data_IF_965929396118
#
_entry.id   IF_965929396118
#
_cell.length_a   1.000
_cell.length_b   1.000
_cell.length_c   1.000
_cell.angle_alpha   90.00
_cell.angle_beta   90.00
_cell.angle_gamma   90.00
#
_symmetry.space_group_name_H-M   'P 1'
#
loop_
_entity.id
_entity.type
_entity.pdbx_description
1 polymer ?
#
# COMPACT_ATOMS: atom_id res chain seq x y z
N UNK A 1 14.74 -24.54 -7.40
CA UNK A 1 13.99 -24.63 -8.26
C UNK A 1 12.60 -24.32 -6.93
N UNK A 2 11.59 -23.06 -6.79
CA UNK A 2 11.02 -22.89 -5.46
C UNK A 2 9.72 -23.12 -6.46
N UNK A 3 8.54 -24.03 -6.23
CA UNK A 3 7.01 -24.23 -6.16
C UNK A 3 6.04 -22.85 -5.51
N UNK A 4 4.94 -22.83 -5.81
CA UNK A 4 3.58 -22.03 -5.10
C UNK A 4 3.40 -22.20 -4.08
N UNK A 5 4.21 -23.67 -3.16
CA UNK A 5 3.61 -24.24 -2.04
C UNK A 5 4.46 -23.93 -1.19
N UNK A 6 5.86 -23.51 -2.09
CA UNK A 6 7.13 -23.37 -1.00
C UNK A 6 6.43 -22.13 -0.15
N UNK A 7 7.21 -21.96 0.96
CA UNK A 7 7.44 -20.89 2.08
C UNK A 7 8.19 -19.66 1.69
N UNK A 8 7.84 -18.65 1.01
CA UNK A 8 8.19 -17.39 0.74
C UNK A 8 8.75 -16.99 2.05
N UNK A 9 7.88 -16.66 3.03
CA UNK A 9 8.34 -15.80 4.16
C UNK A 9 7.44 -15.98 5.43
N UNK A 10 7.84 -15.61 6.94
CA UNK A 10 7.77 -16.24 7.44
C UNK A 10 6.76 -14.84 8.63
N UNK A 11 5.45 -14.19 8.25
CA UNK A 11 5.15 -12.79 9.24
C UNK A 11 4.35 -13.20 10.31
N UNK A 12 5.29 -12.81 11.54
CA UNK A 12 4.11 -12.94 13.25
C UNK A 12 3.03 -11.94 13.23
N UNK A 13 2.24 -12.36 13.72
CA UNK A 13 0.65 -11.85 14.37
C UNK A 13 1.16 -11.71 15.77
N UNK A 14 0.29 -10.93 16.34
CA UNK A 14 0.21 -10.56 17.73
C UNK A 14 -0.57 -12.06 18.22
N UNK A 15 -1.64 -12.93 17.63
CA UNK A 15 -1.88 -13.75 18.06
C UNK A 15 -3.48 -13.43 19.40
N UNK A 16 -4.72 -13.76 19.11
CA UNK A 16 -5.51 -13.90 19.95
C UNK A 16 -5.69 -14.49 21.58
N UNK A 17 -4.27 -15.21 21.76
CA UNK A 17 -4.62 -15.99 22.84
C UNK A 17 -2.81 -15.40 23.35
N UNK A 18 -2.38 -14.40 23.45
CA UNK A 18 -1.53 -13.42 23.61
C UNK A 18 0.17 -14.28 23.10
N UNK A 19 0.08 -15.72 22.62
CA UNK A 19 1.64 -15.51 21.89
C UNK A 19 1.43 -14.77 20.61
N UNK A 20 2.62 -15.03 20.18
CA UNK A 20 2.81 -14.18 18.59
C UNK A 20 3.02 -15.82 17.51
N UNK A 21 1.95 -15.68 16.68
CA UNK A 21 1.85 -16.59 15.67
C UNK A 21 2.41 -16.46 13.83
N UNK A 22 3.22 -17.42 13.70
CA UNK A 22 4.25 -16.76 12.58
C UNK A 22 3.04 -17.33 11.40
N UNK A 23 3.01 -16.38 10.38
CA UNK A 23 1.56 -16.46 9.32
C UNK A 23 2.96 -17.14 8.34
N UNK A 24 2.30 -18.47 7.53
CA UNK A 24 3.36 -18.62 6.62
C UNK A 24 2.92 -17.98 5.46
N UNK A 25 3.51 -17.60 4.68
CA UNK A 25 3.34 -16.57 3.38
C UNK A 25 4.40 -17.67 2.33
N UNK A 26 3.40 -18.44 1.52
CA UNK A 26 3.76 -19.30 0.29
C UNK A 26 4.20 -18.48 -1.01
N UNK A 27 4.97 -18.58 -1.95
CA UNK A 27 5.33 -18.16 -3.24
C UNK A 27 3.78 -17.72 -3.95
N UNK A 28 3.17 -18.91 -4.00
CA UNK A 28 1.84 -18.89 -4.37
C UNK A 28 0.55 -17.55 -4.17
N UNK A 29 0.92 -17.75 -3.17
CA UNK A 29 0.14 -16.55 -1.89
C UNK A 29 0.70 -15.21 -2.68
N UNK A 30 2.09 -14.84 -2.70
CA UNK A 30 2.23 -13.70 -3.04
C UNK A 30 1.83 -13.72 -4.97
N UNK A 31 2.15 -14.44 -5.28
CA UNK A 31 1.90 -14.13 -7.08
C UNK A 31 0.04 -14.28 -7.19
N UNK A 32 -0.60 -14.57 -6.55
CA UNK A 32 -2.14 -14.74 -6.74
C UNK A 32 -2.52 -13.23 -6.31
N UNK A 33 -1.99 -12.94 -4.75
CA UNK A 33 -2.06 -11.48 -4.62
C UNK A 33 -1.41 -10.66 -5.62
N UNK A 34 -0.64 -10.55 -6.07
CA UNK A 34 -0.22 -9.73 -7.33
C UNK A 34 -1.32 -10.01 -8.43
N UNK A 35 -2.02 -11.03 -8.66
CA UNK A 35 -2.47 -10.96 -10.08
C UNK A 35 -4.04 -10.45 -9.35
N UNK A 36 -4.42 -10.67 -8.33
CA UNK A 36 -6.08 -9.83 -7.68
C UNK A 36 -5.72 -8.73 -7.66
N UNK A 37 -4.66 -8.06 -7.23
CA UNK A 37 -4.69 -6.34 -6.95
C UNK A 37 -4.01 -5.94 -7.99
N UNK A 38 -3.37 -6.10 -8.84
CA UNK A 38 -2.60 -5.57 -10.59
C UNK A 38 -3.73 -5.03 -11.20
N UNK A 39 -4.89 -5.61 -11.10
CA UNK A 39 -6.38 -4.74 -12.64
C UNK A 39 -6.30 -3.90 -11.96
N UNK A 40 -7.40 -4.20 -10.66
CA UNK A 40 -8.23 -3.38 -9.74
C UNK A 40 -7.30 -1.68 -9.76
N UNK A 41 -6.30 -2.24 -9.16
CA UNK A 41 -5.05 -0.91 -9.00
C UNK A 41 -4.33 -0.03 -10.16
N UNK A 42 -4.39 -1.09 -10.91
CA UNK A 42 -3.88 -0.39 -12.36
C UNK A 42 -2.44 -0.79 -12.50
N UNK A 43 -1.75 -1.84 -11.58
CA UNK A 43 -0.52 -2.06 -11.75
C UNK A 43 0.11 -2.44 -12.95
N UNK A 44 1.47 -1.67 -13.09
CA UNK A 44 2.09 -1.71 -14.32
C UNK A 44 3.43 -1.89 -14.02
N UNK A 45 4.60 -1.88 -15.35
CA UNK A 45 5.77 -1.87 -15.14
C UNK A 45 6.45 -0.61 -15.01
N UNK A 46 5.36 0.92 -15.26
CA UNK A 46 5.41 1.72 -14.92
C UNK A 46 4.75 2.69 -13.80
N UNK A 47 4.58 2.16 -13.24
CA UNK A 47 4.12 2.54 -12.06
C UNK A 47 5.33 2.31 -11.24
N UNK A 48 5.42 3.64 -10.27
CA UNK A 48 5.98 3.87 -9.16
C UNK A 48 5.07 3.87 -7.78
N UNK A 49 5.53 3.61 -6.76
CA UNK A 49 4.77 3.91 -5.78
C UNK A 49 6.21 4.25 -4.38
N UNK A 50 5.66 5.22 -3.80
CA UNK A 50 6.27 6.06 -2.68
C UNK A 50 5.58 4.47 -1.30
N UNK A 51 6.77 4.13 -1.11
CA UNK A 51 6.31 3.38 0.36
C UNK A 51 6.79 3.95 1.61
N UNK A 52 5.48 4.19 2.88
CA UNK A 52 5.82 4.46 4.12
C UNK A 52 5.75 3.70 5.25
N UNK A 53 4.91 1.99 4.93
CA UNK A 53 4.40 1.52 5.84
C UNK A 53 6.20 0.36 5.67
N UNK A 54 6.32 -0.28 7.31
CA UNK A 54 7.38 -0.91 7.76
C UNK A 54 6.91 -2.29 6.71
N UNK A 55 8.49 -2.65 6.06
CA UNK A 55 8.77 -3.65 4.77
C UNK A 55 8.26 -4.98 6.02
N UNK A 56 8.31 -5.15 6.86
CA UNK A 56 8.21 -6.60 8.11
C UNK A 56 6.94 -6.78 8.46
N UNK A 57 5.96 -5.66 7.35
CA UNK A 57 4.39 -6.18 7.46
C UNK A 57 4.07 -6.44 6.79
N UNK A 58 2.95 -7.14 6.28
CA UNK A 58 2.37 -7.37 5.00
C UNK A 58 1.65 -6.45 4.62
N UNK A 59 1.53 -5.15 4.89
CA UNK A 59 1.16 -4.22 4.26
C UNK A 59 2.11 -3.32 3.70
N UNK A 60 3.02 -3.31 4.29
CA UNK A 60 4.19 -2.54 3.43
C UNK A 60 4.77 -3.33 2.79
N UNK A 61 4.59 -4.41 2.59
CA UNK A 61 5.62 -5.38 1.60
C UNK A 61 4.67 -6.11 0.66
N UNK A 62 3.62 -6.40 1.14
CA UNK A 62 3.06 -7.12 0.11
C UNK A 62 1.04 -6.93 -0.30
N UNK A 63 1.15 -5.71 0.07
CA UNK A 63 0.03 -5.60 -0.29
C UNK A 63 0.13 -4.58 -1.42
N UNK A 64 1.15 -3.28 -1.86
CA UNK A 64 1.32 -3.03 -2.75
C UNK A 64 2.55 -3.17 -3.84
N UNK A 65 3.87 -3.33 -2.32
CA UNK A 65 5.26 -3.44 -2.84
C UNK A 65 5.52 -4.85 -3.79
N UNK A 66 5.12 -5.36 -3.35
CA UNK A 66 5.64 -6.98 -4.07
C UNK A 66 4.71 -7.19 -5.68
N UNK A 67 3.17 -6.75 -5.26
CA UNK A 67 2.69 -6.23 -6.61
C UNK A 67 3.56 -5.99 -7.86
N UNK A 68 3.98 -4.88 -7.66
CA UNK A 68 4.83 -4.06 -8.29
C UNK A 68 5.99 -4.30 -8.65
N UNK A 69 6.71 -4.62 -7.50
CA UNK A 69 7.98 -5.22 -8.55
C UNK A 69 7.84 -6.51 -9.32
N UNK A 70 6.47 -7.32 -8.79
CA UNK A 70 5.87 -8.26 -9.74
C UNK A 70 5.85 -8.18 -11.17
N UNK A 71 5.27 -6.74 -11.20
CA UNK A 71 4.85 -6.24 -12.40
C UNK A 71 5.96 -5.53 -13.37
N UNK A 72 6.99 -5.85 -12.32
CA UNK A 72 8.15 -4.57 -13.27
C UNK A 72 8.66 -3.09 -12.54
N UNK A 73 7.79 -2.81 -12.04
CA UNK A 73 7.43 -1.25 -11.77
C UNK A 73 8.73 -0.97 -10.31
N UNK A 74 8.36 0.21 -9.83
CA UNK A 74 9.03 0.82 -8.84
C UNK A 74 8.81 1.05 -7.63
N UNK A 75 9.49 1.10 -6.72
CA UNK A 75 9.43 1.93 -5.11
C UNK A 75 10.50 2.91 -5.02
N UNK A 76 9.95 3.89 -3.92
CA UNK A 76 10.48 4.70 -3.60
C UNK A 76 10.67 4.17 -2.16
N UNK A 77 11.73 4.19 -1.03
CA UNK A 77 11.01 3.95 0.36
C UNK A 77 11.31 5.07 0.88
N UNK A 78 10.63 5.48 2.03
CA UNK A 78 10.78 6.37 3.07
C UNK A 78 10.89 5.68 3.89
N UNK A 79 12.10 6.14 4.72
CA UNK A 79 12.62 5.67 6.19
C UNK A 79 11.62 5.66 7.24
N UNK A 80 11.43 7.08 7.34
CA UNK A 80 10.79 7.60 8.29
C UNK A 80 9.81 7.81 8.17
N UNK A 81 8.01 8.08 8.27
CA UNK A 81 7.54 8.54 7.48
C UNK A 81 7.01 10.35 8.37
N UNK A 82 7.09 11.23 7.42
CA UNK A 82 7.16 12.07 7.28
C UNK A 82 5.77 13.40 6.40
N UNK A 83 4.94 13.77 6.92
CA UNK A 83 3.98 13.77 5.86
C UNK A 83 4.27 15.11 5.00
N UNK A 84 5.13 16.22 5.61
CA UNK A 84 5.79 16.53 4.75
C UNK A 84 6.19 16.90 3.48
N UNK A 85 7.08 15.41 3.54
CA UNK A 85 8.35 14.88 2.66
C UNK A 85 7.31 14.04 1.66
N UNK A 86 6.67 13.37 2.41
CA UNK A 86 5.79 12.00 1.65
C UNK A 86 4.90 12.82 0.67
N UNK A 87 4.54 14.80 0.96
CA UNK A 87 3.80 15.40 -0.22
C UNK A 87 4.73 15.85 -0.43
N UNK A 88 6.05 15.99 -0.61
CA UNK A 88 6.99 16.98 -1.81
C UNK A 88 7.25 15.49 -2.78
N UNK A 89 7.34 14.44 -2.33
CA UNK A 89 7.83 13.46 -3.16
C UNK A 89 6.84 12.81 -3.98
N UNK A 90 5.49 12.85 -3.44
CA UNK A 90 4.29 12.70 -4.32
C UNK A 90 3.78 13.90 -5.50
N UNK A 91 4.37 15.07 -4.78
CA UNK A 91 4.17 16.19 -6.19
C UNK A 91 4.94 16.23 -6.89
N UNK A 92 6.27 15.77 -6.30
CA UNK A 92 7.37 15.73 -7.31
C UNK A 92 7.16 15.25 -8.81
N UNK A 93 7.16 15.95 -9.86
CA UNK A 93 6.74 15.23 -11.03
C UNK A 93 8.23 14.41 -11.36
N UNK A 94 9.90 14.45 -11.21
CA UNK A 94 10.91 14.05 -11.43
C UNK A 94 10.49 12.06 -10.92
N UNK A 95 9.86 12.53 -9.74
CA UNK A 95 9.81 10.80 -8.63
C UNK A 95 8.98 10.23 -9.57
N UNK A 96 7.90 10.74 -10.46
CA UNK A 96 6.82 10.18 -11.11
C UNK A 96 5.93 9.25 -10.69
N UNK A 97 5.96 9.55 -8.97
CA UNK A 97 4.94 8.43 -7.89
C UNK A 97 3.19 8.60 -8.89
N UNK A 98 2.86 7.39 -9.19
CA UNK A 98 1.44 6.96 -9.39
C UNK A 98 0.96 6.24 -8.53
N UNK A 99 1.27 5.51 -7.15
CA UNK A 99 0.77 4.92 -6.22
C UNK A 99 1.26 4.94 -5.20
N UNK A 100 0.13 5.22 -4.38
CA UNK A 100 0.36 5.09 -2.83
C UNK A 100 -0.68 4.19 -1.84
N UNK A 101 0.33 3.18 -0.82
CA UNK A 101 -0.29 2.86 -0.05
C UNK A 101 -0.32 3.04 1.27
N UNK A 102 -1.57 3.66 2.02
CA UNK A 102 -1.28 3.32 3.41
C UNK A 102 -2.38 3.40 4.36
N UNK A 103 -2.23 3.08 5.90
CA UNK A 103 -3.47 3.10 6.45
C UNK A 103 -3.67 4.75 6.82
N UNK A 104 -4.77 4.70 7.33
CA UNK A 104 -5.57 5.65 7.80
C UNK A 104 -4.78 6.88 8.02
N UNK A 105 -3.79 6.76 9.28
CA UNK A 105 -3.09 7.92 9.84
C UNK A 105 -2.20 8.37 9.36
N UNK A 106 -1.11 7.92 8.14
CA UNK A 106 -0.66 8.80 7.08
C UNK A 106 -1.59 10.19 6.07
N UNK A 107 -2.21 9.03 5.79
CA UNK A 107 -3.47 10.11 5.26
C UNK A 107 -3.68 11.44 5.77
N UNK A 108 -4.17 10.94 6.55
CA UNK A 108 -5.06 11.92 8.05
C UNK A 108 -3.70 13.06 8.17
N UNK A 109 -2.50 12.61 8.73
CA UNK A 109 -1.24 13.66 8.81
C UNK A 109 -0.46 14.44 7.47
N UNK A 110 -1.23 13.86 6.12
CA UNK A 110 -0.56 14.46 5.25
C UNK A 110 -2.09 15.48 5.22
N UNK A 111 -3.14 15.50 5.14
CA UNK A 111 -4.37 15.75 5.18
C UNK A 111 -4.27 17.19 5.89
N UNK A 112 -3.60 17.33 7.34
CA UNK A 112 -3.31 18.04 7.96
C UNK A 112 -2.46 19.60 7.80
N UNK A 113 -1.35 18.55 6.76
CA UNK A 113 0.05 19.34 6.53
C UNK A 113 -0.28 20.61 5.75
N UNK A 114 0.16 21.89 5.69
CA UNK A 114 -0.10 22.80 4.97
C UNK A 114 -0.11 23.10 3.30
N UNK A 115 1.05 21.92 2.72
CA UNK A 115 0.94 22.09 1.65
C UNK A 115 0.73 20.77 1.43
N UNK A 116 -0.70 19.94 1.76
CA UNK A 116 -1.53 19.93 1.20
C UNK A 116 -2.15 19.76 0.01
N UNK A 117 -2.28 21.35 0.65
CA UNK A 117 -3.80 21.81 -0.32
C UNK A 117 -2.84 22.20 -2.24
N UNK A 118 -1.83 22.74 -1.71
CA UNK A 118 -0.84 23.08 -2.66
C UNK A 118 -0.31 21.70 -3.96
N UNK A 119 -0.12 20.67 -3.07
CA UNK A 119 0.22 19.68 -3.73
C UNK A 119 -0.31 19.22 -4.77
N UNK A 120 0.31 19.21 -6.14
CA UNK A 120 -0.26 18.19 -7.36
C UNK A 120 -0.22 16.90 -6.93
N UNK A 121 -1.49 16.20 -6.79
CA UNK A 121 -1.86 15.00 -6.83
C UNK A 121 -2.23 14.09 -8.40
N UNK A 122 -2.22 14.93 -9.33
CA UNK A 122 -3.12 14.56 -10.35
C UNK A 122 -2.30 13.27 -10.84
N UNK A 123 -0.63 13.05 -10.95
CA UNK A 123 -0.23 11.78 -10.97
C UNK A 123 -0.97 10.78 -10.61
N UNK A 124 -1.49 10.52 -9.30
CA UNK A 124 -1.79 9.43 -8.69
C UNK A 124 -2.98 8.71 -9.43
N UNK A 125 -2.66 7.27 -10.00
CA UNK A 125 -3.27 6.89 -10.64
C UNK A 125 -4.50 5.87 -9.56
N UNK A 126 -3.71 5.47 -8.54
CA UNK A 126 -4.37 4.68 -7.40
C UNK A 126 -4.19 5.10 -6.06
N UNK A 127 -4.80 5.17 -4.92
CA UNK A 127 -4.21 5.09 -3.87
C UNK A 127 -5.26 3.96 -3.13
N UNK A 128 -4.29 3.08 -2.49
CA UNK A 128 -5.29 2.35 -0.91
C UNK A 128 -4.86 2.87 -0.01
N UNK A 129 -6.03 2.50 0.85
CA UNK A 129 -6.18 2.78 2.28
C UNK A 129 -6.89 1.12 2.73
N UNK A 130 -5.95 0.59 4.14
CA UNK A 130 -6.27 -0.17 4.64
C UNK A 130 -6.17 -1.19 5.91
N UNK A 131 -5.78 -2.13 6.54
CA UNK A 131 -5.37 -1.96 7.44
C UNK A 131 -5.88 -1.73 9.07
N UNK A 132 -6.82 -0.64 9.19
CA UNK A 132 -7.58 -0.08 9.93
C UNK A 132 -8.85 0.49 9.34
N UNK A 133 -9.95 0.91 10.03
CA UNK A 133 -11.53 1.51 9.43
C UNK A 133 -11.12 3.06 8.70
N UNK A 134 -11.42 3.47 8.10
CA UNK A 134 -10.87 4.41 7.31
C UNK A 134 -12.18 5.37 7.82
N UNK A 135 -11.94 7.08 8.02
CA UNK A 135 -13.04 7.62 8.48
C UNK A 135 -13.74 8.35 7.01
N UNK A 136 -14.73 8.36 7.04
CA UNK A 136 -15.35 9.04 5.51
C UNK A 136 -14.80 10.16 5.23
N UNK A 137 -14.22 11.52 6.53
CA UNK A 137 -13.68 12.57 6.29
C UNK A 137 -12.15 12.42 5.31
N UNK A 138 -11.66 11.66 6.00
CA UNK A 138 -10.28 10.95 5.31
C UNK A 138 -10.61 10.46 3.56
N UNK A 139 -11.42 9.61 3.68
CA UNK A 139 -11.65 9.25 1.93
C UNK A 139 -12.16 10.59 1.37
N UNK A 140 -13.04 11.29 1.60
CA UNK A 140 -13.79 12.25 0.66
C UNK A 140 -12.71 13.50 1.05
N UNK A 141 -11.79 14.01 2.16
CA UNK A 141 -10.77 14.87 1.85
C UNK A 141 -9.80 14.15 0.40
N UNK A 142 -9.42 13.58 0.09
CA UNK A 142 -8.59 12.79 -0.81
C UNK A 142 -9.02 12.81 -2.29
N UNK A 143 -10.51 12.12 -2.29
CA UNK A 143 -11.06 12.14 -3.49
C UNK A 143 -11.70 13.35 -3.99
N UNK A 144 -11.61 14.23 -2.94
CA UNK A 144 -12.13 15.78 -3.44
C UNK A 144 -10.70 16.43 -4.14
N UNK A 145 -9.62 15.79 -3.91
CA UNK A 145 -8.44 16.27 -4.51
C UNK A 145 -8.19 15.74 -6.16
N UNK A 146 -8.99 14.22 -6.17
CA UNK A 146 -8.90 14.14 -7.54
C UNK A 146 -8.25 12.50 -7.31
N UNK A 147 -7.90 12.42 -5.92
CA UNK A 147 -7.00 11.17 -6.11
C UNK A 147 -8.27 9.72 -6.16
N UNK A 148 -7.67 8.75 -6.42
CA UNK A 148 -8.61 7.72 -6.94
C UNK A 148 -8.23 6.45 -5.60
N UNK A 149 -9.06 7.04 -4.49
CA UNK A 149 -8.88 6.41 -2.89
C UNK A 149 -9.37 5.09 -3.14
N UNK A 150 -9.35 3.75 -2.82
CA UNK A 150 -9.67 2.79 -3.07
C UNK A 150 -9.37 1.98 -1.35
N UNK A 151 -10.49 1.91 -0.69
CA UNK A 151 -10.74 1.03 0.36
C UNK A 151 -10.43 -0.75 0.16
N UNK A 152 -9.16 -0.99 0.69
CA UNK A 152 -8.77 -2.75 1.12
C UNK A 152 -9.51 -3.00 2.51
N UNK A 153 -9.68 -4.61 2.59
CA UNK A 153 -9.71 -5.14 3.60
C UNK A 153 -8.89 -6.36 3.59
N UNK A 154 -8.23 -6.92 4.58
CA UNK A 154 -7.33 -7.94 4.47
C UNK A 154 -6.72 -8.14 5.34
N UNK A 155 -6.29 -9.25 5.87
CA UNK A 155 -4.83 -9.45 7.02
C UNK A 155 -3.55 -10.20 6.68
N UNK A 156 -2.94 -10.83 7.41
CA UNK A 156 -1.55 -11.36 7.27
C UNK A 156 -1.50 -12.93 6.58
N UNK A 157 -2.94 -13.75 7.01
CA UNK A 157 -3.02 -15.26 6.32
C UNK A 157 -3.45 -14.90 5.38
N UNK A 158 -4.26 -13.80 4.45
CA UNK A 158 -4.42 -13.84 2.95
C UNK A 158 -3.33 -12.74 2.48
N UNK A 159 -2.47 -12.98 2.44
CA UNK A 159 -1.14 -11.98 2.03
C UNK A 159 -1.66 -10.83 1.58
N UNK A 160 -1.99 -9.46 1.72
CA UNK A 160 -3.13 -9.58 2.54
C UNK A 160 -4.64 -9.23 2.28
N UNK A 161 -4.47 -9.17 0.88
CA UNK A 161 -5.73 -8.63 0.17
C UNK A 161 -6.94 -9.98 0.25
N UNK A 162 -7.68 -9.53 1.15
CA UNK A 162 -9.03 -10.53 0.86
C UNK A 162 -10.43 -9.93 -0.11
N UNK A 163 -10.44 -8.04 0.12
CA UNK A 163 -11.53 -7.54 -0.56
C UNK A 163 -11.10 -6.03 -0.97
N UNK A 164 -11.20 -5.89 -1.63
CA UNK A 164 -11.23 -3.80 -2.46
C UNK A 164 -12.91 -3.18 -2.52
N UNK A 165 -13.38 -2.38 -1.96
CA UNK A 165 -14.36 -1.44 -2.48
C UNK A 165 -13.66 -0.08 -3.20
N UNK A 166 -14.83 -0.01 -3.92
CA UNK A 166 -14.53 1.32 -5.30
C UNK A 166 -15.31 1.99 -5.06
#
# INVERSE_FOLDING_TARGET
DCTHDDVAMIMYTSGTTGHPKGAMITFGMNFYNAVNLGIPAGISADTVQLVVLPLFHTGGMNCYANPILHAGGRLLLMRDFDPGRALAVLGDESMGVTHFFGVPAPYQFMMQHPDFAATDLSRIVTAGVGGAPCAEAILRGWIDRGVPLIQGWGMTETNPLGTLSR
#
